data_IF_611823882996
#
_entry.id   IF_611823882996
#
_cell.length_a   1.000
_cell.length_b   1.000
_cell.length_c   1.000
_cell.angle_alpha   90.00
_cell.angle_beta   90.00
_cell.angle_gamma   90.00
#
_symmetry.space_group_name_H-M   'P 1'
#
loop_
_entity.id
_entity.type
_entity.pdbx_description
1 polymer ?
#
# COMPACT_ATOMS: atom_id res chain seq x y z
N UNK A 1 8.69 17.05 -5.55
CA UNK A 1 7.45 17.58 -5.68
C UNK A 1 7.00 17.72 -6.82
N UNK A 2 6.15 16.99 -7.41
CA UNK A 2 5.49 16.95 -9.10
C UNK A 2 4.58 17.74 -8.77
N UNK A 3 4.26 18.54 -8.77
CA UNK A 3 3.33 19.84 -8.82
C UNK A 3 4.10 21.10 -9.18
N UNK A 4 3.98 21.79 -10.16
CA UNK A 4 4.38 22.69 -10.43
C UNK A 4 3.93 24.18 -10.84
N UNK A 5 2.27 23.99 -10.05
CA UNK A 5 1.52 25.02 -10.19
C UNK A 5 1.21 26.22 -9.44
N UNK A 6 1.65 27.64 -9.64
CA UNK A 6 1.10 28.30 -8.60
C UNK A 6 -0.26 28.29 -7.54
N UNK A 7 -1.29 27.46 -8.02
CA UNK A 7 -2.28 27.45 -7.92
C UNK A 7 -2.13 25.84 -7.43
N UNK A 8 -1.55 24.88 -6.91
CA UNK A 8 -1.71 23.76 -6.63
C UNK A 8 -1.72 23.90 -4.88
N UNK A 9 -2.38 22.96 -4.42
CA UNK A 9 -3.04 22.92 -2.95
C UNK A 9 -2.43 21.59 -2.15
N UNK A 10 -1.39 21.77 -1.18
CA UNK A 10 -0.77 21.22 -0.71
C UNK A 10 -1.39 19.98 0.06
N UNK A 11 -0.98 18.68 -0.95
CA UNK A 11 -1.81 17.57 -0.16
C UNK A 11 -1.27 16.68 1.07
N UNK A 12 -1.94 16.34 1.75
CA UNK A 12 -1.63 15.83 3.12
C UNK A 12 -2.62 14.95 3.16
N UNK A 13 -2.02 13.25 3.32
CA UNK A 13 -2.87 12.09 3.18
C UNK A 13 -2.73 11.57 4.38
N UNK A 14 -4.20 11.36 5.01
CA UNK A 14 -4.48 10.85 6.32
C UNK A 14 -4.94 9.37 6.19
N UNK A 15 -4.65 8.18 6.31
CA UNK A 15 -4.74 6.86 6.23
C UNK A 15 -4.55 6.10 7.63
N UNK A 16 -5.19 6.75 8.86
CA UNK A 16 -4.48 6.14 9.98
C UNK A 16 -5.43 6.40 10.63
N UNK A 17 -5.98 5.68 11.89
CA UNK A 17 -6.52 5.46 13.19
C UNK A 17 -6.29 5.55 14.32
N UNK A 18 -5.18 5.98 14.23
CA UNK A 18 -3.97 6.27 15.44
C UNK A 18 -4.19 7.97 15.97
N UNK A 19 -5.39 7.89 17.16
CA UNK A 19 -5.99 9.03 17.96
C UNK A 19 -4.86 10.48 17.76
N UNK A 20 -3.47 10.27 18.02
CA UNK A 20 -2.37 10.86 18.27
C UNK A 20 -2.32 11.88 16.87
N UNK A 21 -1.70 10.64 16.02
CA UNK A 21 -1.69 11.10 14.47
C UNK A 21 -2.64 12.02 14.16
N UNK A 22 -3.80 12.04 14.27
CA UNK A 22 -5.29 12.12 13.69
C UNK A 22 -5.30 13.93 14.73
N UNK A 23 -5.11 13.96 16.00
CA UNK A 23 -5.06 15.37 16.73
C UNK A 23 -4.04 16.26 16.13
N UNK A 24 -2.64 15.49 15.78
CA UNK A 24 -1.54 16.25 15.71
C UNK A 24 -1.51 16.79 14.14
N UNK A 25 -2.68 16.54 12.95
CA UNK A 25 -2.64 16.74 11.95
C UNK A 25 -4.22 18.11 12.30
N UNK A 26 -5.30 17.71 12.78
CA UNK A 26 -6.13 18.41 13.12
C UNK A 26 -5.86 19.65 13.97
N UNK A 27 -5.24 19.80 14.13
CA UNK A 27 -4.26 21.01 15.25
C UNK A 27 -3.68 21.87 13.95
N UNK A 28 -3.13 21.01 13.35
CA UNK A 28 -1.91 22.07 12.10
C UNK A 28 -2.49 22.63 10.91
N UNK A 29 -3.98 21.98 10.55
CA UNK A 29 -4.90 22.34 9.48
C UNK A 29 -5.29 23.92 9.95
N UNK A 30 -5.70 24.37 9.11
CA UNK A 30 -6.57 25.45 8.93
C UNK A 30 -7.92 25.13 7.94
N UNK A 31 -8.64 24.25 9.12
CA UNK A 31 -9.84 23.75 8.92
C UNK A 31 -10.85 24.76 7.61
N UNK A 32 -10.75 26.14 7.77
CA UNK A 32 -11.92 26.89 7.06
C UNK A 32 -11.59 26.62 5.70
N UNK A 33 -9.88 26.50 4.73
CA UNK A 33 -9.05 26.66 4.11
C UNK A 33 -8.80 25.54 3.80
N UNK A 34 -9.24 24.37 4.08
CA UNK A 34 -9.20 23.06 3.83
C UNK A 34 -10.18 21.94 2.97
N UNK A 35 -9.65 21.51 2.22
CA UNK A 35 -10.68 20.49 1.18
C UNK A 35 -10.30 18.95 1.58
N UNK A 36 -11.28 18.58 2.25
CA UNK A 36 -11.11 17.07 2.50
C UNK A 36 -11.70 16.05 1.26
N UNK A 37 -10.82 14.80 0.88
CA UNK A 37 -10.98 14.44 -0.64
C UNK A 37 -11.33 12.95 0.64
N UNK A 38 -12.90 12.74 0.64
CA UNK A 38 -13.42 11.32 1.18
C UNK A 38 -13.39 10.67 -0.37
N UNK A 39 -12.08 9.73 -0.31
CA UNK A 39 -12.14 8.78 -1.01
C UNK A 39 -12.40 7.06 -0.52
N UNK A 40 -13.34 6.57 -0.87
CA UNK A 40 -13.67 4.73 -0.64
C UNK A 40 -14.45 4.40 -1.99
N UNK A 41 -13.86 3.40 -2.29
CA UNK A 41 -14.16 2.88 -3.48
C UNK A 41 -15.89 2.00 -3.20
N UNK A 42 -15.32 1.37 -1.76
CA UNK A 42 -16.56 1.11 -1.43
C UNK A 42 -17.97 1.48 -0.69
N UNK A 43 -17.14 2.46 -0.45
CA UNK A 43 -18.26 3.79 0.23
C UNK A 43 -18.19 3.26 1.60
N UNK A 44 -17.84 1.86 2.36
CA UNK A 44 -17.86 1.72 3.17
C UNK A 44 -16.36 1.43 4.04
N UNK A 45 -15.35 2.04 3.93
CA UNK A 45 -14.29 1.60 4.49
C UNK A 45 -14.30 2.37 6.07
N UNK A 46 -14.07 1.58 7.20
CA UNK A 46 -14.26 2.18 8.19
C UNK A 46 -13.23 3.02 8.94
N UNK A 47 -12.26 2.91 8.43
CA UNK A 47 -11.47 3.62 8.56
C UNK A 47 -11.54 5.81 8.32
N UNK A 48 -11.93 5.30 6.85
CA UNK A 48 -12.31 6.42 5.73
C UNK A 48 -13.45 7.32 6.66
N UNK A 49 -14.59 6.51 6.93
CA UNK A 49 -15.50 7.03 7.49
C UNK A 49 -15.96 7.84 8.64
N UNK A 50 -14.89 6.82 9.36
CA UNK A 50 -14.43 7.23 11.11
C UNK A 50 -13.88 8.73 11.22
N UNK A 51 -13.17 9.05 9.94
CA UNK A 51 -12.41 10.12 9.53
C UNK A 51 -13.27 11.27 9.16
N UNK A 52 -13.93 11.22 8.21
CA UNK A 52 -14.89 11.98 7.52
C UNK A 52 -16.18 12.34 8.54
N UNK A 53 -16.55 11.14 9.52
CA UNK A 53 -17.11 11.77 10.80
C UNK A 53 -16.64 12.47 12.07
N UNK A 54 -15.28 12.47 11.76
CA UNK A 54 -14.69 13.26 13.12
C UNK A 54 -14.37 14.64 12.20
N UNK A 55 -13.98 15.06 10.71
CA UNK A 55 -13.85 16.34 10.14
C UNK A 55 -15.29 17.14 10.15
N UNK A 56 -16.56 16.07 9.86
CA UNK A 56 -17.63 16.60 9.15
C UNK A 56 -18.24 17.61 10.70
N UNK A 57 -17.98 17.11 11.60
CA UNK A 57 -18.57 17.47 13.13
C UNK A 57 -18.15 19.12 13.38
N UNK A 58 -16.50 19.01 13.30
CA UNK A 58 -15.64 20.49 12.91
C UNK A 58 -15.86 21.04 11.71
N UNK A 59 -16.25 21.18 10.77
CA UNK A 59 -16.40 21.45 9.39
C UNK A 59 -17.97 21.34 8.72
N UNK A 60 -18.95 21.47 9.52
CA UNK A 60 -20.00 20.38 8.82
C UNK A 60 -20.88 21.35 7.58
N UNK A 61 -20.31 21.45 6.61
CA UNK A 61 -20.52 22.21 5.07
C UNK A 61 -19.59 21.34 3.59
N UNK A 62 -20.66 20.76 3.27
CA UNK A 62 -19.97 20.14 2.37
C UNK A 62 -19.24 21.18 1.33
N UNK A 63 -19.38 22.43 1.15
CA UNK A 63 -18.13 23.34 0.54
C UNK A 63 -16.79 22.66 0.81
N UNK A 64 -16.52 22.01 2.06
CA UNK A 64 -14.92 21.61 2.20
C UNK A 64 -15.06 20.46 1.94
N UNK A 65 -15.77 19.52 0.93
CA UNK A 65 -15.37 17.90 0.76
C UNK A 65 -16.01 17.61 -0.37
N UNK A 66 -15.45 17.06 -0.81
CA UNK A 66 -15.24 16.09 -2.31
C UNK A 66 -15.44 14.42 -2.52
N UNK A 67 -16.02 13.53 -2.65
CA UNK A 67 -16.17 12.34 -2.52
C UNK A 67 -15.58 11.87 -3.94
N UNK A 68 -14.35 10.55 -3.58
CA UNK A 68 -14.46 9.87 -4.85
C UNK A 68 -14.80 8.27 -4.56
N UNK A 69 -15.87 7.93 -5.26
CA UNK A 69 -15.95 6.38 -5.10
C UNK A 69 -17.10 6.17 -6.49
N UNK A 70 -17.20 4.73 -6.10
CA UNK A 70 -17.94 3.96 -7.47
C UNK A 70 -19.62 4.30 -7.40
N UNK A 71 -19.88 3.93 -8.56
CA UNK A 71 -21.46 3.95 -8.61
C UNK A 71 -22.25 3.70 -7.76
N UNK A 72 -23.59 4.36 -7.21
CA UNK A 72 -24.23 3.60 -6.06
C UNK A 72 -23.97 3.52 -4.69
N UNK A 73 -22.70 3.89 -4.62
CA UNK A 73 -22.97 3.34 -2.85
C UNK A 73 -22.89 4.67 -1.65
N UNK A 74 -22.94 4.41 -0.50
CA UNK A 74 -23.32 4.71 0.75
C UNK A 74 -22.63 6.51 0.72
N UNK A 75 -21.49 6.37 0.28
CA UNK A 75 -20.38 7.81 0.04
C UNK A 75 -21.27 8.63 -0.83
N UNK A 76 -21.26 7.84 -1.99
CA UNK A 76 -22.74 8.54 -3.22
C UNK A 76 -23.67 9.57 -2.23
N UNK A 77 -24.40 8.55 -1.92
CA UNK A 77 -25.78 9.08 -1.24
C UNK A 77 -25.03 9.92 0.11
N UNK A 78 -24.74 9.66 0.91
CA UNK A 78 -23.73 10.63 1.77
C UNK A 78 -23.28 12.02 1.26
N UNK A 79 -22.51 12.30 0.33
CA UNK A 79 -21.73 13.39 -0.50
C UNK A 79 -23.16 13.76 -0.96
N UNK A 80 -24.27 13.67 -1.85
CA UNK A 80 -25.59 14.56 -2.18
C UNK A 80 -26.62 14.67 -1.19
N UNK A 81 -26.18 13.94 0.24
CA UNK A 81 -26.74 14.37 1.22
C UNK A 81 -26.61 15.80 1.59
N UNK A 82 -25.49 15.72 1.87
CA UNK A 82 -24.28 16.72 2.48
C UNK A 82 -24.02 17.47 1.66
N UNK A 83 -24.45 18.03 0.35
CA UNK A 83 -24.34 18.84 -0.49
C UNK A 83 -22.57 18.89 -0.51
N UNK A 84 -21.69 18.17 -0.67
CA UNK A 84 -20.49 18.25 -1.20
C UNK A 84 -20.26 18.62 -2.79
N UNK A 85 -19.15 19.78 -2.59
CA UNK A 85 -18.84 20.59 -3.39
C UNK A 85 -18.70 19.64 -5.07
N UNK A 86 -18.02 18.37 -5.08
CA UNK A 86 -18.40 17.42 -5.96
C UNK A 86 -18.33 16.50 -5.65
N UNK A 87 -18.76 15.06 -6.32
CA UNK A 87 -19.01 13.90 -6.68
C UNK A 87 -18.48 13.21 -7.81
N UNK A 88 -16.73 12.75 -7.96
CA UNK A 88 -16.26 11.62 -8.55
C UNK A 88 -16.66 10.25 -8.77
N UNK A 89 -17.68 9.71 -9.19
CA UNK A 89 -17.85 8.71 -9.89
C UNK A 89 -17.16 8.22 -10.96
N UNK A 90 -16.26 7.04 -9.55
CA UNK A 90 -15.40 6.66 -11.08
C UNK A 90 -15.51 5.47 -11.59
N UNK A 91 -15.43 5.76 -12.89
CA UNK A 91 -15.97 4.99 -14.26
C UNK A 91 -15.57 3.03 -13.65
N UNK A 92 -16.51 2.44 -13.83
CA UNK A 92 -16.36 0.82 -13.32
C UNK A 92 -16.31 0.23 -15.22
N UNK A 93 -16.57 1.35 -16.20
CA UNK A 93 -16.49 0.27 -17.66
C UNK A 93 -15.58 1.12 -18.54
N UNK A 94 -14.85 0.96 -18.96
CA UNK A 94 -14.56 1.72 -20.20
C UNK A 94 -15.67 0.92 -21.05
N UNK A 95 -16.16 1.72 -21.59
CA UNK A 95 -17.33 1.18 -22.89
C UNK A 95 -16.83 0.58 -24.26
N UNK A 96 -17.47 -0.64 -24.19
CA UNK A 96 -17.31 -0.86 -25.67
C UNK A 96 -16.13 -2.35 -25.17
N UNK A 97 -15.72 -2.48 -24.92
CA UNK A 97 -14.80 -3.91 -24.96
C UNK A 97 -15.24 -5.15 -23.90
N UNK A 98 -16.14 -5.24 -22.58
CA UNK A 98 -16.23 -6.11 -21.93
C UNK A 98 -18.01 -5.83 -21.52
N UNK A 99 -18.58 -6.53 -22.24
CA UNK A 99 -20.09 -6.77 -21.54
C UNK A 99 -19.47 -7.48 -20.22
N UNK A 100 -20.24 -7.42 -19.14
CA UNK A 100 -20.29 -8.29 -17.94
C UNK A 100 -18.96 -8.39 -16.58
N UNK A 101 -18.10 -8.13 -16.98
CA UNK A 101 -17.19 -7.74 -15.98
C UNK A 101 -16.27 -6.62 -16.59
N UNK A 102 -15.41 -5.88 -15.51
CA UNK A 102 -15.41 -6.05 -13.82
C UNK A 102 -15.08 -4.54 -13.47
N UNK A 103 -15.11 -4.10 -12.45
CA UNK A 103 -14.41 -3.02 -11.68
C UNK A 103 -13.16 -2.67 -11.19
N UNK A 104 -12.58 -1.56 -12.22
CA UNK A 104 -10.77 -1.53 -11.63
C UNK A 104 -10.84 -1.78 -9.97
N UNK A 105 -9.96 -2.50 -9.71
CA UNK A 105 -9.21 -2.62 -8.16
C UNK A 105 -8.79 -1.84 -7.39
N UNK A 106 -9.20 -1.44 -5.97
CA UNK A 106 -8.59 -0.45 -5.25
C UNK A 106 -6.73 -0.02 -5.88
N UNK A 107 -6.59 -1.08 -6.07
CA UNK A 107 -4.94 -1.12 -6.08
C UNK A 107 -4.01 -0.82 -7.13
N UNK A 108 -5.26 -1.36 -8.56
CA UNK A 108 -4.87 -0.67 -9.79
C UNK A 108 -5.74 0.42 -10.00
N UNK A 109 -6.02 1.55 -9.06
CA UNK A 109 -6.58 2.76 -9.40
C UNK A 109 -5.93 4.12 -9.24
N UNK A 110 -5.06 4.30 -9.91
CA UNK A 110 -4.03 5.11 -9.27
C UNK A 110 -3.54 5.58 -10.50
N UNK A 111 -4.00 5.40 -11.65
CA UNK A 111 -4.52 5.70 -13.16
C UNK A 111 -5.80 6.66 -12.95
N UNK A 112 -6.90 6.43 -12.03
CA UNK A 112 -8.55 6.65 -12.01
C UNK A 112 -8.63 7.54 -11.03
N UNK A 113 -9.49 8.10 -10.95
CA UNK A 113 -9.90 9.42 -10.44
C UNK A 113 -9.22 9.69 -9.00
N UNK A 114 -9.40 8.48 -8.58
CA UNK A 114 -8.82 8.03 -7.22
C UNK A 114 -7.08 8.42 -7.03
N UNK A 115 -6.56 8.41 -8.03
CA UNK A 115 -4.95 9.11 -7.87
C UNK A 115 -5.29 10.51 -8.69
N UNK A 116 -5.94 10.61 -10.18
CA UNK A 116 -5.92 11.65 -10.66
C UNK A 116 -6.67 12.98 -10.00
N UNK A 117 -7.24 12.80 -9.22
CA UNK A 117 -8.37 13.78 -8.84
C UNK A 117 -6.99 14.78 -7.54
N UNK A 118 -6.64 13.85 -6.90
CA UNK A 118 -5.42 14.31 -5.72
C UNK A 118 -4.17 15.18 -6.62
N UNK A 119 -3.69 14.00 -7.55
CA UNK A 119 -2.77 14.64 -8.34
C UNK A 119 -2.93 16.21 -8.64
N UNK A 120 -3.70 15.96 -9.38
CA UNK A 120 -4.20 17.40 -10.18
C UNK A 120 -4.21 18.91 -9.69
N UNK A 121 -5.30 18.82 -8.40
CA UNK A 121 -5.47 19.45 -7.37
C UNK A 121 -4.19 20.11 -6.90
N UNK A 122 -2.81 18.63 -6.71
CA UNK A 122 -1.51 19.16 -6.28
C UNK A 122 -0.57 19.27 -7.59
N UNK A 123 -1.29 20.07 -8.44
CA UNK A 123 -0.36 20.65 -9.24
C UNK A 123 0.51 20.02 -10.55
N UNK A 124 0.04 18.68 -10.22
CA UNK A 124 0.98 17.28 -11.41
C UNK A 124 0.20 17.97 -13.11
N UNK A 125 1.18 17.94 -13.47
CA UNK A 125 0.63 18.52 -15.21
C UNK A 125 0.18 16.94 -16.23
N UNK A 126 -1.46 17.01 -15.53
CA UNK A 126 -1.98 15.47 -16.48
C UNK A 126 -1.32 15.20 -17.70
N UNK A 127 -1.26 16.03 -18.19
CA UNK A 127 -1.03 15.52 -19.85
C UNK A 127 0.33 14.48 -20.39
N UNK A 128 1.28 15.01 -19.60
CA UNK A 128 2.61 14.45 -19.69
C UNK A 128 2.66 13.12 -18.44
N UNK A 129 1.75 13.03 -17.71
CA UNK A 129 1.44 12.07 -17.09
C UNK A 129 0.88 10.68 -17.80
N UNK A 130 0.31 11.47 -18.49
CA UNK A 130 -1.25 10.13 -19.27
C UNK A 130 0.04 10.04 -20.47
N UNK A 131 0.49 10.71 -20.90
CA UNK A 131 1.86 10.35 -22.42
C UNK A 131 2.46 9.43 -21.85
N UNK A 132 3.09 9.25 -20.59
CA UNK A 132 4.05 8.29 -20.64
C UNK A 132 3.26 7.32 -20.18
N UNK A 133 1.93 7.34 -19.58
CA UNK A 133 1.30 6.04 -19.73
C UNK A 133 0.69 5.48 -20.88
N UNK A 134 0.94 6.06 -22.09
CA UNK A 134 0.36 5.58 -23.22
C UNK A 134 1.30 5.38 -23.78
N UNK A 135 2.60 6.00 -23.42
CA UNK A 135 3.85 5.42 -24.30
C UNK A 135 4.10 3.98 -23.75
N UNK A 136 3.89 3.66 -22.32
CA UNK A 136 3.99 2.17 -21.59
C UNK A 136 2.88 1.29 -22.42
N UNK A 137 2.10 1.68 -22.44
CA UNK A 137 0.95 0.73 -22.94
C UNK A 137 1.29 0.18 -24.39
N UNK A 138 1.37 1.16 -25.74
CA UNK A 138 1.99 0.81 -26.62
C UNK A 138 3.56 -0.15 -26.45
N UNK A 139 4.39 0.07 -25.76
CA UNK A 139 5.35 -0.77 -25.37
C UNK A 139 5.09 -2.13 -24.91
N UNK A 140 3.87 -2.26 -24.26
CA UNK A 140 3.40 -3.69 -23.69
C UNK A 140 1.97 -4.10 -24.46
N UNK A 141 2.05 -3.54 -26.33
CA UNK A 141 1.00 -3.89 -26.80
C UNK A 141 0.99 -5.62 -27.39
N UNK A 142 -0.42 -6.07 -27.16
CA UNK A 142 -0.25 -7.68 -27.09
C UNK A 142 0.57 -7.98 -28.96
N UNK A 143 0.99 -7.18 -29.69
CA UNK A 143 1.89 -7.69 -30.84
C UNK A 143 3.43 -7.61 -30.36
N UNK A 144 3.66 -7.02 -29.14
CA UNK A 144 5.03 -6.77 -28.66
C UNK A 144 5.56 -8.15 -28.02
N UNK A 145 7.10 -9.04 -28.40
CA UNK A 145 7.20 -9.98 -28.11
C UNK A 145 7.56 -9.81 -26.63
N UNK A 146 6.92 -11.11 -25.70
CA UNK A 146 7.25 -10.99 -24.06
C UNK A 146 8.48 -10.61 -23.61
N UNK A 147 9.61 -10.80 -24.55
CA UNK A 147 11.07 -10.65 -24.56
C UNK A 147 11.33 -9.19 -24.10
N UNK A 148 10.35 -8.42 -25.07
CA UNK A 148 10.42 -7.15 -25.61
C UNK A 148 9.66 -6.20 -24.66
N UNK A 149 8.79 -6.78 -24.21
CA UNK A 149 6.94 -6.25 -23.68
C UNK A 149 8.17 -5.86 -22.38
N UNK A 150 8.26 -4.79 -21.95
CA UNK A 150 8.77 -4.30 -20.51
C UNK A 150 8.12 -4.55 -18.72
N UNK A 151 6.65 -4.87 -19.26
CA UNK A 151 5.80 -5.24 -18.27
C UNK A 151 5.47 -6.80 -17.97
N UNK A 152 5.81 -7.38 -19.33
CA UNK A 152 5.44 -8.46 -19.46
C UNK A 152 6.81 -9.45 -18.99
N UNK A 153 7.67 -9.15 -19.26
CA UNK A 153 9.00 -9.44 -19.02
C UNK A 153 9.68 -9.30 -17.58
N UNK A 154 8.77 -7.91 -16.82
CA UNK A 154 9.36 -7.85 -15.78
C UNK A 154 8.28 -8.86 -14.44
N UNK A 155 7.54 -9.16 -15.33
CA UNK A 155 5.76 -9.92 -14.74
C UNK A 155 6.69 -11.16 -14.55
N UNK A 156 7.11 -11.79 -16.08
CA UNK A 156 7.85 -13.19 -15.88
C UNK A 156 8.67 -13.66 -14.82
N UNK A 157 9.68 -12.70 -15.16
CA UNK A 157 10.99 -12.91 -14.33
C UNK A 157 10.56 -12.57 -12.58
N UNK A 158 9.28 -11.71 -12.07
CA UNK A 158 8.98 -11.94 -10.78
C UNK A 158 8.41 -13.27 -10.39
N UNK A 159 7.36 -13.97 -11.47
CA UNK A 159 6.37 -14.77 -11.41
C UNK A 159 7.49 -15.86 -11.33
N UNK A 160 8.22 -16.38 -11.91
CA UNK A 160 9.14 -17.28 -12.36
C UNK A 160 10.34 -17.42 -11.53
N UNK A 161 10.92 -16.27 -10.46
CA UNK A 161 11.63 -16.26 -9.94
C UNK A 161 10.96 -16.63 -8.05
N UNK A 162 10.08 -16.12 -7.97
CA UNK A 162 9.02 -16.78 -7.21
C UNK A 162 8.62 -18.20 -6.87
N UNK A 163 8.38 -19.02 -8.34
CA UNK A 163 8.65 -20.41 -8.31
C UNK A 163 9.61 -20.97 -7.99
N UNK A 164 10.78 -20.36 -8.20
CA UNK A 164 12.15 -20.93 -7.99
C UNK A 164 12.43 -20.38 -6.39
N UNK A 165 11.81 -20.19 -5.16
CA UNK A 165 11.50 -19.97 -4.09
C UNK A 165 12.52 -18.33 -3.93
N UNK A 166 12.53 -17.37 -4.80
CA UNK A 166 13.04 -16.48 -4.77
C UNK A 166 11.63 -15.33 -4.64
N UNK A 167 11.00 -15.54 -4.04
CA UNK A 167 9.96 -14.55 -3.19
C UNK A 167 9.75 -13.25 -3.24
N UNK A 168 11.02 -12.74 -2.42
CA UNK A 168 11.25 -11.43 -1.79
C UNK A 168 11.93 -10.33 -2.91
N UNK A 169 11.17 -9.55 -3.46
CA UNK A 169 10.96 -8.71 -4.62
C UNK A 169 11.58 -7.52 -3.43
N UNK A 170 12.89 -7.18 -3.69
CA UNK A 170 13.90 -5.41 -2.77
C UNK A 170 14.12 -4.69 -3.82
N UNK A 171 12.74 -3.81 -3.68
CA UNK A 171 13.10 -2.63 -4.36
C UNK A 171 13.94 -1.19 -4.56
N UNK A 172 14.80 -1.54 -5.07
CA UNK A 172 15.93 0.06 -5.27
C UNK A 172 15.30 1.04 -5.58
N UNK A 173 14.83 1.88 -5.14
CA UNK A 173 14.37 2.89 -5.72
C UNK A 173 15.21 4.44 -5.25
N UNK A 174 15.45 5.57 -6.78
CA UNK A 174 16.19 6.46 -6.12
C UNK A 174 15.11 7.46 -4.89
N UNK A 175 15.51 9.02 -4.06
CA UNK A 175 14.84 9.24 -3.15
C UNK A 175 13.35 9.97 -3.84
N UNK A 176 14.07 10.31 -5.20
CA UNK A 176 12.74 10.82 -5.71
C UNK A 176 11.67 10.30 -5.98
N UNK A 177 11.90 8.93 -6.44
CA UNK A 177 10.81 7.89 -6.39
C UNK A 177 10.15 6.90 -5.42
N UNK A 178 11.05 7.37 -4.24
CA UNK A 178 10.51 6.25 -2.75
C UNK A 178 9.38 6.38 -2.90
N UNK A 179 8.14 7.35 -2.66
CA UNK A 179 6.84 6.81 -2.63
C UNK A 179 6.02 6.18 -3.68
N UNK A 180 6.94 5.32 -5.05
CA UNK A 180 6.04 4.64 -5.16
C UNK A 180 6.56 3.37 -4.83
N UNK A 181 7.77 2.78 -3.91
CA UNK A 181 7.84 1.83 -3.03
C UNK A 181 6.74 1.25 -2.30
N UNK A 182 5.98 2.39 -1.28
CA UNK A 182 4.77 1.55 -0.82
C UNK A 182 3.67 1.36 -1.60
N UNK A 183 3.29 1.89 -3.32
CA UNK A 183 2.28 1.47 -3.73
C UNK A 183 2.67 0.51 -4.51
N UNK A 184 3.92 0.02 -4.90
CA UNK A 184 4.19 -1.56 -5.49
C UNK A 184 4.24 -1.96 -4.40
N UNK A 185 4.59 -2.18 -3.15
CA UNK A 185 4.14 -3.09 -2.17
C UNK A 185 2.92 -3.34 -1.91
N UNK A 186 1.80 -2.46 -2.26
CA UNK A 186 0.62 -2.90 -1.94
C UNK A 186 0.21 -3.51 -3.05
N UNK A 187 0.15 -3.13 -4.21
CA UNK A 187 -0.28 -3.68 -5.30
C UNK A 187 0.39 -5.50 -5.89
N UNK A 188 1.41 -5.71 -5.33
CA UNK A 188 2.54 -6.97 -5.40
C UNK A 188 1.97 -7.62 -4.05
N UNK A 189 2.21 -7.08 -3.09
CA UNK A 189 1.75 -8.24 -2.00
C UNK A 189 -0.33 -8.90 -2.28
N UNK A 190 -0.83 -7.58 -2.24
CA UNK A 190 -2.56 -7.84 -2.35
C UNK A 190 -2.60 -9.10 -3.21
N UNK A 191 -2.20 -8.79 -4.60
CA UNK A 191 -2.42 -9.07 -5.94
C UNK A 191 -1.62 -10.74 -5.71
N UNK A 192 -0.25 -10.78 -5.05
CA UNK A 192 0.16 -11.82 -5.14
C UNK A 192 -0.10 -13.06 -4.22
N UNK A 193 -0.44 -12.30 -2.81
CA UNK A 193 -0.27 -13.24 -1.12
C UNK A 193 -1.77 -13.39 -1.02
N UNK A 194 -2.03 -15.23 -1.81
CA UNK A 194 -2.84 -15.92 -2.21
C UNK A 194 -2.56 -17.53 -1.87
N UNK A 195 -3.65 -18.38 -1.55
CA UNK A 195 -2.93 -19.79 -1.55
C UNK A 195 -1.98 -20.20 -0.96
N UNK A 196 -1.09 -19.60 0.11
CA UNK A 196 0.58 -20.26 0.33
C UNK A 196 0.95 -19.40 -0.81
N UNK A 197 0.83 -18.86 -1.86
CA UNK A 197 1.93 -18.19 -2.29
C UNK A 197 1.92 -16.98 -2.46
N UNK A 198 2.88 -15.85 -3.07
CA UNK A 198 2.86 -14.56 -3.19
C UNK A 198 4.39 -14.26 -2.73
N UNK A 199 4.63 -12.68 -3.72
CA UNK A 199 5.73 -12.14 -3.73
C UNK A 199 5.91 -11.39 -2.13
N UNK A 200 6.59 -11.21 -1.42
CA UNK A 200 6.73 -10.47 -0.65
C UNK A 200 7.65 -9.49 -0.85
N UNK A 201 6.91 -8.12 -1.22
CA UNK A 201 7.56 -6.35 -1.40
C UNK A 201 8.67 -6.03 -0.06
N UNK A 202 9.45 -6.01 -0.48
CA UNK A 202 10.51 -5.81 0.38
C UNK A 202 10.96 -3.88 0.03
N UNK A 203 10.22 -3.32 0.52
CA UNK A 203 10.71 -1.12 0.48
C UNK A 203 11.20 -0.74 1.57
N UNK A 204 12.53 -0.34 1.52
CA UNK A 204 12.67 0.83 1.95
C UNK A 204 14.24 0.00 2.56
N UNK A 205 14.14 -1.29 2.74
CA UNK A 205 15.43 -1.84 2.94
C UNK A 205 17.01 -1.37 2.60
N UNK A 206 17.73 -0.25 3.05
CA UNK A 206 18.68 -0.74 2.77
C UNK A 206 20.05 -1.37 2.33
N UNK A 207 20.19 -1.15 1.09
CA UNK A 207 21.54 -1.81 0.81
C UNK A 207 22.58 -2.73 1.69
N UNK A 208 22.45 -3.90 1.76
CA UNK A 208 23.39 -4.64 2.21
C UNK A 208 24.52 -4.82 1.39
N UNK A 209 25.68 -5.69 2.05
CA UNK A 209 27.07 -6.67 1.13
C UNK A 209 26.36 -7.89 0.88
N UNK A 210 26.21 -8.24 -0.16
CA UNK A 210 26.21 -10.11 -0.39
C UNK A 210 25.49 -10.83 0.36
N UNK A 211 26.23 -10.80 1.52
CA UNK A 211 26.51 -12.07 2.50
C UNK A 211 25.43 -11.96 2.92
N UNK A 212 24.89 -10.90 3.80
CA UNK A 212 23.61 -10.65 4.57
C UNK A 212 22.49 -11.40 4.08
N UNK A 213 22.35 -11.20 2.57
CA UNK A 213 21.43 -11.49 1.67
C UNK A 213 21.31 -13.86 1.57
N UNK A 214 19.86 -14.34 1.40
CA UNK A 214 20.42 -15.45 1.07
C UNK A 214 19.86 -15.54 -0.68
N UNK A 215 19.62 -16.82 -1.06
CA UNK A 215 18.85 -17.42 -2.20
C UNK A 215 17.57 -17.42 -2.23
N UNK A 216 16.83 -16.35 -1.29
CA UNK A 216 15.27 -16.10 -1.54
C UNK A 216 15.11 -14.23 -2.31
N UNK A 217 16.12 -13.77 -2.36
CA UNK A 217 16.32 -12.74 -3.17
C UNK A 217 15.87 -12.24 -4.72
N UNK A 218 15.04 -11.28 -5.10
CA UNK A 218 14.97 -11.07 -6.10
C UNK A 218 15.01 -9.50 -6.15
N UNK A 219 16.06 -8.86 -6.69
CA UNK A 219 16.43 -7.73 -6.67
C UNK A 219 15.59 -6.97 -8.15
N UNK A 220 15.07 -5.09 -7.53
CA UNK A 220 14.46 -4.68 -8.99
C UNK A 220 15.35 -3.23 -8.45
N UNK A 221 15.69 -3.03 -9.71
CA UNK A 221 16.99 -1.21 -9.35
C UNK A 221 16.44 -0.42 -10.22
N UNK A 222 15.73 0.41 -9.85
CA UNK A 222 15.50 1.79 -10.83
C UNK A 222 16.36 3.36 -10.77
N UNK A 223 16.80 3.22 -11.96
CA UNK A 223 18.06 4.20 -12.21
C UNK A 223 19.85 3.30 -12.22
N UNK A 224 20.44 4.00 -12.10
CA UNK A 224 21.75 4.01 -11.08
C UNK A 224 21.45 3.73 -9.77
N UNK A 225 22.31 2.84 -9.15
CA UNK A 225 22.37 2.45 -7.62
C UNK A 225 23.88 1.61 -7.30
N UNK A 226 24.82 2.40 -6.55
CA UNK A 226 25.69 1.67 -5.93
C UNK A 226 25.22 0.56 -5.27
N UNK A 227 26.45 -0.62 -5.73
CA UNK A 227 26.45 -1.93 -5.02
C UNK A 227 25.46 -2.87 -5.32
N UNK A 228 25.39 -2.84 -6.35
CA UNK A 228 24.17 -3.41 -7.40
C UNK A 228 25.04 -4.39 -7.61
N UNK A 229 26.53 -3.97 -8.52
CA UNK A 229 27.45 -4.56 -9.16
C UNK A 229 27.98 -5.65 -8.45
N UNK A 230 27.96 -5.66 -6.76
CA UNK A 230 28.69 -6.48 -5.88
C UNK A 230 27.36 -7.77 -5.80
N UNK A 231 26.25 -7.46 -5.41
CA UNK A 231 25.13 -8.39 -5.80
C UNK A 231 25.25 -9.17 -6.73
N UNK A 232 25.04 -8.77 -7.83
CA UNK A 232 25.19 -9.44 -9.25
C UNK A 232 26.34 -10.40 -9.03
N UNK A 233 27.86 -9.96 -8.92
CA UNK A 233 28.49 -10.72 -8.73
C UNK A 233 28.61 -11.84 -7.98
N UNK A 234 28.25 -11.46 -6.49
CA UNK A 234 27.61 -12.46 -5.78
C UNK A 234 26.68 -13.56 -6.28
N UNK A 235 26.20 -13.82 -7.91
CA UNK A 235 24.85 -14.17 -8.42
C UNK A 235 23.93 -14.08 -7.61
N UNK A 236 23.15 -13.10 -7.01
CA UNK A 236 22.00 -12.48 -6.76
C UNK A 236 21.47 -11.80 -7.81
N UNK A 237 20.27 -12.29 -8.39
CA UNK A 237 19.30 -12.00 -9.99
C UNK A 237 19.16 -10.57 -9.32
N UNK A 238 19.11 -9.72 -10.17
CA UNK A 238 18.90 -8.31 -10.41
C UNK A 238 18.25 -7.99 -11.23
N UNK A 239 17.52 -7.39 -11.68
CA UNK A 239 16.34 -6.48 -12.62
C UNK A 239 16.94 -4.95 -12.44
N UNK A 240 18.01 -5.09 -13.69
CA UNK A 240 17.83 -3.26 -14.34
C UNK A 240 16.71 -2.39 -14.79
N UNK A 241 15.60 -1.44 -14.14
CA UNK A 241 14.82 -0.33 -15.29
C UNK A 241 15.65 0.64 -15.31
N UNK A 242 15.74 1.11 -16.58
CA UNK A 242 15.76 2.78 -16.63
C UNK A 242 15.41 3.67 -15.41
N UNK A 243 15.98 4.62 -15.26
CA UNK A 243 16.30 5.86 -14.92
C UNK A 243 14.43 6.37 -15.09
N UNK A 244 14.32 6.67 -14.11
CA UNK A 244 12.67 7.78 -14.70
C UNK A 244 12.68 9.04 -14.14
N UNK A 245 12.57 10.15 -14.09
CA UNK A 245 12.32 11.55 -13.99
C UNK A 245 10.77 11.29 -13.38
N UNK A 246 10.42 11.95 -12.39
CA UNK A 246 9.13 12.01 -11.21
C UNK A 246 7.98 12.02 -12.63
N UNK A 247 8.43 13.16 -13.56
CA UNK A 247 7.23 13.31 -14.50
C UNK A 247 6.91 12.00 -15.86
N UNK A 248 7.56 10.85 -15.41
CA UNK A 248 7.61 9.93 -16.09
C UNK A 248 6.74 8.80 -15.33
N UNK A 249 6.73 9.27 -14.32
CA UNK A 249 5.93 7.79 -13.22
C UNK A 249 4.48 7.72 -13.60
N UNK A 250 3.64 8.26 -14.46
CA UNK A 250 2.65 7.53 -14.95
C UNK A 250 3.37 6.03 -16.53
N UNK A 251 3.90 5.98 -16.59
CA UNK A 251 4.02 4.25 -17.25
C UNK A 251 5.11 3.54 -16.73
N UNK A 252 5.03 3.89 -14.85
CA UNK A 252 5.77 3.12 -14.15
C UNK A 252 4.44 2.50 -13.25
N UNK A 253 3.69 3.05 -13.39
CA UNK A 253 2.21 2.64 -12.33
C UNK A 253 1.35 1.54 -13.53
N UNK A 254 1.50 2.17 -14.94
CA UNK A 254 0.90 0.93 -16.13
C UNK A 254 2.09 -0.50 -15.78
N UNK A 255 3.10 -0.33 -15.94
CA UNK A 255 4.31 -1.64 -15.99
C UNK A 255 3.84 -2.13 -15.03
N UNK A 256 3.89 -1.58 -13.55
CA UNK A 256 3.63 -3.02 -11.82
C UNK A 256 2.41 -3.37 -12.44
N UNK A 257 1.17 -2.23 -12.78
CA UNK A 257 0.10 -2.83 -12.73
C UNK A 257 0.21 -4.15 -13.70
N UNK A 258 0.57 -4.64 -14.66
CA UNK A 258 0.27 -5.32 -15.71
C UNK A 258 1.40 -6.36 -15.09
N UNK A 259 2.65 -6.19 -14.62
CA UNK A 259 3.54 -7.14 -14.17
C UNK A 259 3.28 -8.07 -13.21
N UNK A 260 2.57 -7.15 -12.47
CA UNK A 260 1.91 -7.87 -11.38
C UNK A 260 0.63 -8.92 -11.28
N UNK A 261 -0.04 -8.63 -12.67
CA UNK A 261 -0.90 -9.16 -13.15
C UNK A 261 -0.12 -10.57 -13.68
N UNK A 262 0.60 -10.14 -14.66
CA UNK A 262 1.95 -11.54 -15.22
C UNK A 262 2.24 -12.60 -14.47
N UNK A 263 3.12 -11.77 -13.46
CA UNK A 263 3.50 -12.64 -12.14
C UNK A 263 2.19 -13.83 -10.83
N UNK A 264 1.15 -12.59 -10.96
CA UNK A 264 0.00 -13.47 -10.67
C UNK A 264 -0.92 -14.89 -11.55
N UNK A 265 -0.59 -14.42 -12.94
CA UNK A 265 -0.88 -15.99 -13.67
C UNK A 265 0.21 -16.84 -13.70
N UNK A 266 1.80 -16.78 -13.49
CA UNK A 266 2.70 -17.17 -13.57
C UNK A 266 2.78 -18.39 -12.47
N UNK A 267 2.25 -17.28 -10.95
CA UNK A 267 1.91 -18.31 -9.77
C UNK A 267 0.54 -18.81 -9.65
N UNK A 268 -0.30 -19.10 -10.46
CA UNK A 268 -1.32 -19.90 -10.90
C UNK A 268 -2.52 -19.51 -9.67
N UNK A 269 -2.44 -17.80 -9.73
CA UNK A 269 -3.71 -17.28 -8.55
C UNK A 269 -4.25 -16.16 -9.63
N UNK A 270 -5.39 -15.19 -9.00
CA UNK A 270 -6.23 -14.43 -9.10
C UNK A 270 -5.53 -13.31 -8.77
N UNK A 271 -4.68 -11.88 -9.84
CA UNK A 271 -3.94 -10.92 -9.12
C UNK A 271 -5.08 -9.91 -8.62
N UNK A 272 -6.42 -10.22 -9.32
CA UNK A 272 -7.71 -8.69 -8.98
C UNK A 272 -8.70 -8.98 -7.92
N UNK A 273 -8.51 -10.65 -7.12
CA UNK A 273 -9.18 -10.57 -5.91
C UNK A 273 -8.78 -10.70 -4.46
N UNK A 274 -9.42 -10.34 -3.76
CA UNK A 274 -8.84 -10.11 -2.02
C UNK A 274 -9.86 -10.91 -1.14
N UNK A 275 -9.64 -12.17 -1.12
CA UNK A 275 -10.46 -13.13 -0.29
C UNK A 275 -10.17 -12.33 1.47
N UNK A 276 -8.97 -12.47 1.75
CA UNK A 276 -9.12 -11.55 3.43
C UNK A 276 -8.78 -10.71 3.73
N UNK A 277 -9.14 -10.28 3.19
CA UNK A 277 -9.25 -7.94 3.09
C UNK A 277 -11.06 -8.25 3.92
N UNK A 278 -11.66 -8.87 3.31
CA UNK A 278 -13.38 -9.00 4.03
C UNK A 278 -13.37 -9.41 5.35
N UNK A 279 -12.40 -10.81 5.44
CA UNK A 279 -12.68 -11.70 7.08
C UNK A 279 -11.65 -10.38 8.16
N UNK A 280 -11.08 -9.64 7.96
CA UNK A 280 -10.30 -8.78 8.56
C UNK A 280 -11.44 -7.32 9.04
N UNK A 281 -12.24 -7.32 7.86
CA UNK A 281 -12.99 -6.25 8.34
C UNK A 281 -14.23 -7.00 9.15
N UNK A 282 -15.20 -8.07 8.86
CA UNK A 282 -15.86 -8.75 9.63
C UNK A 282 -15.39 -9.14 11.27
N UNK A 283 -14.16 -9.32 11.36
CA UNK A 283 -13.38 -10.11 12.49
C UNK A 283 -13.22 -8.41 13.48
N UNK A 284 -13.01 -7.18 12.75
CA UNK A 284 -12.72 -5.85 12.82
C UNK A 284 -14.11 -5.38 13.92
N UNK A 285 -15.57 -5.88 13.07
CA UNK A 285 -16.35 -5.44 13.71
C UNK A 285 -16.78 -5.81 14.55
N UNK A 286 -16.54 -6.92 14.54
CA UNK A 286 -17.29 -8.23 15.70
C UNK A 286 -16.15 -8.00 17.55
N UNK A 287 -14.66 -7.76 17.35
CA UNK A 287 -14.48 -6.85 18.28
C UNK A 287 -14.87 -5.57 19.14
N UNK A 288 -15.00 -4.71 17.66
CA UNK A 288 -15.98 -3.34 18.25
C UNK A 288 -17.37 -3.54 18.32
N UNK A 289 -17.73 -4.90 18.43
CA UNK A 289 -19.85 -5.12 19.00
C UNK A 289 -19.32 -5.76 20.66
N UNK A 290 -17.86 -6.15 20.83
CA UNK A 290 -17.41 -6.76 21.91
C UNK A 290 -17.33 -8.39 22.17
N UNK A 291 -17.05 -8.72 20.96
CA UNK A 291 -15.90 -9.79 20.86
C UNK A 291 -14.91 -9.58 21.82
N UNK A 292 -14.07 -10.72 22.55
CA UNK A 292 -12.81 -10.76 22.93
C UNK A 292 -11.74 -11.78 22.80
N UNK A 293 -11.00 -11.40 21.16
CA UNK A 293 -10.46 -12.52 21.19
C UNK A 293 -9.59 -13.07 22.02
N UNK A 294 -9.21 -14.54 22.05
CA UNK A 294 -8.25 -14.90 22.52
C UNK A 294 -6.53 -14.17 21.65
N UNK A 295 -5.89 -13.66 22.46
CA UNK A 295 -4.66 -13.31 21.67
C UNK A 295 -3.16 -14.07 22.13
N UNK A 296 -2.75 -14.59 21.45
CA UNK A 296 -1.39 -15.56 21.41
C UNK A 296 -0.32 -14.32 21.37
N UNK A 297 0.63 -14.01 22.48
CA UNK A 297 1.61 -13.12 22.78
C UNK A 297 2.62 -13.93 23.22
N UNK A 298 3.81 -13.97 22.08
CA UNK A 298 5.16 -14.51 22.39
C UNK A 298 5.95 -13.27 22.64
N UNK A 299 6.76 -13.48 23.76
CA UNK A 299 8.08 -12.96 23.94
C UNK A 299 9.12 -12.79 22.56
N UNK A 300 9.31 -11.87 22.87
CA UNK A 300 10.09 -10.77 21.36
C UNK A 300 11.39 -11.96 20.97
N UNK A 301 12.10 -13.15 22.14
CA UNK A 301 13.08 -13.63 21.68
C UNK A 301 12.66 -15.09 21.23
N UNK A 302 11.75 -15.81 21.98
CA UNK A 302 10.88 -17.06 21.61
C UNK A 302 9.73 -16.29 19.82
N UNK A 303 10.17 -15.82 19.92
CA UNK A 303 9.21 -15.12 18.26
C UNK A 303 10.31 -15.17 17.69
N UNK A 304 11.61 -13.99 17.83
CA UNK A 304 12.34 -14.58 16.77
C UNK A 304 13.47 -15.47 16.69
N UNK A 305 13.70 -16.22 17.53
CA UNK A 305 14.02 -18.05 17.83
C UNK A 305 13.58 -18.81 16.80
N UNK A 306 12.10 -18.75 16.46
CA UNK A 306 11.57 -19.39 15.74
C UNK A 306 11.58 -19.08 13.96
N UNK A 307 11.86 -17.75 13.93
CA UNK A 307 12.12 -17.33 12.02
C UNK A 307 13.10 -18.64 12.00
N UNK A 308 12.68 -18.99 10.24
CA UNK A 308 13.22 -20.03 10.00
C UNK A 308 13.91 -19.20 8.22
N UNK A 309 15.13 -20.10 7.85
CA UNK A 309 15.58 -20.01 6.64
C UNK A 309 14.62 -19.62 5.30
N UNK A 310 14.32 -18.37 4.76
CA UNK A 310 13.28 -18.21 3.50
C UNK A 310 12.02 -17.47 4.14
N UNK A 311 11.91 -17.52 5.59
CA UNK A 311 11.03 -16.42 6.17
C UNK A 311 11.32 -15.23 6.11
N UNK A 312 10.54 -14.54 7.07
CA UNK A 312 10.80 -12.83 7.22
C UNK A 312 10.38 -12.13 8.51
N UNK A 313 10.62 -11.33 8.97
CA UNK A 313 10.63 -10.35 10.00
C UNK A 313 9.35 -9.05 9.37
N UNK A 314 7.84 -8.98 10.08
CA UNK A 314 7.66 -7.95 9.71
C UNK A 314 7.24 -6.70 11.21
N UNK A 315 8.11 -5.55 11.21
CA UNK A 315 7.31 -4.60 11.88
C UNK A 315 6.15 -3.93 11.90
N UNK A 316 5.30 -4.14 12.52
CA UNK A 316 3.90 -3.69 12.16
C UNK A 316 3.41 -2.80 13.05
N UNK A 317 3.71 -1.58 12.96
CA UNK A 317 3.01 -0.51 14.14
C UNK A 317 2.20 0.74 13.98
N UNK A 318 1.99 0.13 15.05
CA UNK A 318 0.50 1.37 15.07
C UNK A 318 0.72 2.58 16.42
N UNK A 319 1.60 3.21 15.43
CA UNK A 319 2.35 4.65 16.22
C UNK A 319 2.17 5.98 15.50
N UNK A 320 2.30 6.84 15.92
CA UNK A 320 2.01 8.37 14.85
C UNK A 320 3.57 8.26 14.61
N UNK A 321 3.89 8.79 13.37
CA UNK A 321 4.85 8.99 12.75
C UNK A 321 6.19 9.78 13.43
N UNK A 322 7.09 10.11 14.87
CA UNK A 322 7.72 10.54 14.91
C UNK A 322 8.47 11.19 14.79
N UNK A 323 9.42 12.24 14.79
CA UNK A 323 10.84 12.29 14.49
C UNK A 323 11.71 11.30 15.41
N UNK A 324 12.53 10.61 14.24
CA UNK A 324 13.75 9.38 14.88
C UNK A 324 12.83 7.66 14.83
N UNK A 325 11.49 8.13 14.61
CA UNK A 325 10.95 6.73 15.06
C UNK A 325 11.43 5.85 13.62
N UNK A 326 10.95 6.52 12.52
CA UNK A 326 11.56 5.98 10.95
C UNK A 326 13.12 5.38 11.09
N UNK A 327 13.97 6.39 11.69
CA UNK A 327 15.03 5.74 11.65
C UNK A 327 16.20 4.52 12.76
N UNK A 328 14.98 5.00 13.96
CA UNK A 328 14.83 3.67 14.66
C UNK A 328 14.09 2.09 14.44
N UNK A 329 13.06 2.17 14.05
CA UNK A 329 12.73 1.36 13.05
C UNK A 329 13.71 0.44 11.28
N UNK A 330 13.77 1.55 10.93
CA UNK A 330 15.16 0.96 9.81
C UNK A 330 16.23 0.97 10.41
N UNK A 331 17.04 1.07 11.63
CA UNK A 331 18.16 0.50 12.42
C UNK A 331 17.60 -1.17 12.81
N UNK A 332 16.82 -0.86 13.61
CA UNK A 332 15.98 -2.09 14.01
C UNK A 332 16.26 -3.44 12.86
N UNK A 333 15.18 -2.94 11.89
CA UNK A 333 14.94 -3.52 10.71
C UNK A 333 16.59 -4.22 10.37
N UNK A 334 17.40 -3.75 10.32
CA UNK A 334 18.83 -3.89 9.81
C UNK A 334 19.41 -4.93 10.60
N UNK A 335 19.40 -4.42 11.89
CA UNK A 335 19.96 -5.59 12.79
C UNK A 335 19.24 -6.85 13.19
N UNK A 336 18.61 -6.99 12.54
CA UNK A 336 17.27 -8.07 12.32
C UNK A 336 17.94 -8.84 11.42
N UNK A 337 17.69 -7.86 9.96
CA UNK A 337 18.50 -8.84 8.63
C UNK A 337 20.12 -9.28 9.04
N UNK A 338 20.79 -8.81 9.52
CA UNK A 338 21.88 -9.05 9.42
C UNK A 338 21.94 -10.18 10.61
N UNK A 339 21.38 -10.23 11.67
CA UNK A 339 21.52 -11.31 12.97
C UNK A 339 20.77 -12.70 12.24
N UNK A 340 19.31 -12.54 11.49
CA UNK A 340 18.96 -13.92 11.09
C UNK A 340 18.92 -14.07 9.46
N UNK A 341 19.61 -13.75 8.62
CA UNK A 341 19.53 -13.13 7.37
C UNK A 341 18.43 -13.84 7.10
N UNK A 342 17.36 -12.60 7.17
CA UNK A 342 15.77 -12.88 6.63
C UNK A 342 15.77 -11.51 5.97
N UNK A 343 14.68 -11.21 5.24
CA UNK A 343 13.39 -10.35 4.63
C UNK A 343 13.16 -10.06 5.80
N UNK A 344 13.11 -8.79 5.80
CA UNK A 344 12.30 -7.48 6.80
C UNK A 344 11.68 -6.35 6.24
N UNK A 345 10.50 -6.28 6.98
CA UNK A 345 9.73 -5.17 6.29
C UNK A 345 9.33 -4.31 7.73
N UNK A 346 8.68 -3.28 7.30
CA UNK A 346 7.90 -2.52 8.02
C UNK A 346 6.71 -1.79 7.41
N UNK A 347 5.65 -1.89 8.32
CA UNK A 347 4.40 -1.69 7.41
C UNK A 347 3.34 -0.74 8.83
N UNK A 348 3.51 0.52 8.95
CA UNK A 348 2.06 1.49 9.80
C UNK A 348 1.21 1.10 9.39
N UNK A 349 0.35 0.60 10.51
CA UNK A 349 -1.14 0.53 10.50
C UNK A 349 -1.83 1.58 11.07
N UNK A 350 -3.33 1.41 10.33
CA UNK A 350 -3.61 0.78 9.90
C UNK A 350 -3.78 0.02 8.57
N UNK A 351 -2.78 1.17 7.57
CA UNK A 351 -2.71 0.98 6.36
C UNK A 351 -2.26 0.16 5.44
N UNK A 352 -1.17 -0.49 6.32
CA UNK A 352 -0.76 -1.97 5.85
C UNK A 352 -1.53 -3.23 5.32
N UNK A 353 -3.09 -2.84 6.55
CA UNK A 353 -3.98 -4.23 6.37
C UNK A 353 -4.64 -4.16 5.14
N UNK A 354 -4.41 -2.94 3.87
CA UNK A 354 -4.68 -3.04 3.15
C UNK A 354 -3.69 -3.19 1.64
N UNK A 355 -2.38 -3.16 2.42
CA UNK A 355 -0.90 -3.34 1.69
C UNK A 355 -0.60 -4.77 1.80
N UNK A 356 -0.48 -5.22 3.00
CA UNK A 356 0.82 -6.73 3.26
C UNK A 356 -0.29 -7.61 3.80
N UNK A 357 -0.95 -7.04 4.44
CA UNK A 357 -2.33 -7.73 5.29
C UNK A 357 -2.81 -8.84 4.47
N UNK A 358 -3.09 -9.05 3.01
CA UNK A 358 -3.43 -10.18 2.57
C UNK A 358 -2.17 -11.46 2.20
N UNK A 359 -1.16 -10.68 2.00
CA UNK A 359 -0.14 -11.31 1.85
C UNK A 359 0.25 -12.50 3.03
N UNK A 360 0.02 -11.59 4.05
CA UNK A 360 0.93 -11.89 5.68
C UNK A 360 -0.21 -13.23 5.71
N UNK A 361 -1.85 -13.43 5.81
CA UNK A 361 -3.06 -14.08 5.57
C UNK A 361 -2.79 -15.28 4.56
N UNK A 362 -2.87 -14.66 3.59
CA UNK A 362 -3.07 -15.72 2.20
C UNK A 362 -1.72 -16.11 1.31
N UNK A 363 -0.71 -15.57 1.77
CA UNK A 363 0.70 -16.10 1.46
C UNK A 363 1.35 -17.23 1.98
N UNK A 364 2.98 -17.36 1.66
CA UNK A 364 3.67 -17.83 1.93
C UNK A 364 3.99 -17.91 3.80
N UNK A 365 3.94 -19.36 3.98
CA UNK A 365 4.25 -19.55 5.42
C UNK A 365 5.86 -18.74 5.69
N UNK A 366 5.80 -18.03 7.24
CA UNK A 366 7.30 -18.19 7.60
C UNK A 366 7.35 -17.04 7.96
N UNK A 367 6.44 -15.91 8.22
CA UNK A 367 6.00 -14.12 8.31
C UNK A 367 6.34 -14.47 10.11
N UNK A 368 7.24 -13.56 10.50
CA UNK A 368 6.94 -13.23 12.06
C UNK A 368 6.42 -12.06 12.35
N UNK A 369 5.45 -11.42 13.14
CA UNK A 369 4.95 -10.42 13.24
C UNK A 369 5.26 -9.76 14.72
N UNK A 370 6.19 -8.79 14.50
CA UNK A 370 6.46 -7.91 15.89
C UNK A 370 5.45 -6.81 15.73
N UNK A 371 4.40 -6.42 16.58
CA UNK A 371 3.70 -5.25 16.53
C UNK A 371 3.61 -4.61 17.47
N UNK A 372 4.40 -3.37 16.93
CA UNK A 372 4.56 -1.88 17.92
C UNK A 372 3.39 -0.90 18.03
N UNK A 373 2.90 -1.56 19.23
CA UNK A 373 1.65 -0.34 19.84
C UNK A 373 2.13 0.57 21.11
N UNK A 374 1.65 1.59 21.47
CA UNK A 374 1.61 1.97 22.78
C UNK A 374 0.84 1.26 23.73
N UNK A 375 1.15 1.67 24.90
CA UNK A 375 0.46 1.07 26.31
C UNK A 375 -1.02 1.54 26.69
N UNK A 376 -0.89 3.48 26.42
CA UNK A 376 -1.62 4.08 26.59
C UNK A 376 -2.01 4.63 25.08
N UNK A 377 -3.16 5.12 25.23
CA UNK A 377 -3.55 6.12 24.06
C UNK A 377 -4.73 7.23 24.47
N UNK A 378 -4.53 8.63 24.25
CA UNK A 378 -5.70 9.40 24.99
C UNK A 378 -6.74 8.90 23.60
N UNK A 379 -8.20 9.29 24.62
CA UNK A 379 -9.42 8.53 23.39
C UNK A 379 -9.93 10.03 22.63
N UNK A 380 -10.20 9.43 21.57
CA UNK A 380 -10.56 10.35 20.64
C UNK A 380 -11.41 9.70 19.61
N UNK A 381 -12.60 10.37 20.41
CA UNK A 381 -13.96 10.05 20.01
C UNK A 381 -14.14 10.25 18.57
N UNK A 382 -15.43 9.44 18.07
CA UNK A 382 -15.91 9.14 16.38
C UNK A 382 -17.56 10.19 16.61
N UNK A 383 -17.94 10.59 16.25
CA UNK A 383 -19.23 11.33 15.82
C UNK A 383 -20.13 9.97 15.80
N UNK A 384 -21.09 10.03 16.09
CA UNK A 384 -22.29 8.79 15.49
C UNK A 384 -21.97 7.08 16.56
N UNK A 385 -20.83 7.30 16.88
CA UNK A 385 -20.13 5.95 17.33
C UNK A 385 -19.73 5.29 18.55
N UNK A 386 -20.13 4.40 18.78
CA UNK A 386 -20.17 3.60 20.00
C UNK A 386 -18.74 3.41 20.55
N UNK A 387 -17.28 3.36 19.68
CA UNK A 387 -16.27 3.40 19.86
C UNK A 387 -15.64 4.96 19.46
N UNK A 388 -14.10 4.84 19.87
CA UNK A 388 -13.59 5.71 19.51
C UNK A 388 -12.47 5.48 18.36
N UNK A 389 -11.16 6.38 18.17
CA UNK A 389 -10.42 6.09 17.38
C UNK A 389 -9.48 4.53 17.52
N UNK A 390 -9.21 4.97 19.13
CA UNK A 390 -7.96 3.69 19.41
C UNK A 390 -8.96 2.35 19.96
N UNK A 391 -10.30 2.52 19.81
CA UNK A 391 -10.88 1.24 19.86
C UNK A 391 -10.55 0.47 18.96
N UNK A 392 -10.83 1.39 17.99
CA UNK A 392 -10.84 1.08 16.50
C UNK A 392 -9.28 0.53 15.84
N UNK A 393 -8.58 1.36 16.39
CA UNK A 393 -6.68 0.71 16.10
C UNK A 393 -6.53 -0.51 16.84
N UNK A 394 -6.97 -0.74 18.13
CA UNK A 394 -6.91 -1.91 18.81
C UNK A 394 -7.45 -2.52 18.34
N UNK A 395 -8.63 -2.76 17.75
CA UNK A 395 -9.57 -3.97 17.44
C UNK A 395 -9.12 -4.43 15.99
N UNK A 396 -8.08 -3.70 15.16
CA UNK A 396 -7.52 -3.76 13.98
C UNK A 396 -6.13 -4.41 14.43
N UNK A 397 -5.62 -4.04 15.11
CA UNK A 397 -4.19 -4.60 15.36
C UNK A 397 -4.35 -6.10 15.79
N UNK A 398 -5.14 -6.10 16.77
CA UNK A 398 -5.67 -7.41 17.49
C UNK A 398 -6.01 -8.53 16.34
N UNK A 399 -7.10 -8.57 15.16
CA UNK A 399 -6.99 -9.07 13.90
C UNK A 399 -5.88 -9.42 13.01
N UNK A 400 -4.30 -9.07 13.38
CA UNK A 400 -3.58 -9.19 12.65
C UNK A 400 -2.77 -10.78 13.54
N UNK A 401 -3.29 -10.97 14.86
CA UNK A 401 -2.09 -12.27 15.60
C UNK A 401 -3.07 -13.32 14.86
N UNK A 402 -4.18 -12.82 14.30
CA UNK A 402 -4.68 -14.44 14.03
C UNK A 402 -4.33 -14.57 12.35
#
# INVERSE_FOLDING_TARGET
MLGQHERALRLEVLSTTDPDAIRMLADRLDLDRTLFIVASKSGTTAETLALFDFFWERVPSGRHFVAITDAGTGLQGTAHTRSFRRVFVNPTNIRGRCEGTENIGGRYSALCYFGLVPAVLAGVPLRPLLACVHEMGEACHPCVAVGENPAAWLGAVMGEAAQAGRDKLTLLLPEALAALGPWVEQLVAESTGKRGRGILPVVGEPLGRPEVYRDDRLFVAVGARDGVEALEAAGHPVVRLPARAPKQLGGEFLRWEFATAVAGHVLRINPFDQPNVQEAKDATARILAGERPETSTLPLDELLAGVKPGGYIALLVYQPRKPDLDGTLKAVRLRLRERYRVATTVGYGPSYLHSTGQLHKGGPQGGAFVIVMPQEVAPLSIPERPYDFGGLERAQAVTCSR
#
